data_IF_503619165356
#
_entry.id   IF_503619165356
#
_cell.length_a   1.000
_cell.length_b   1.000
_cell.length_c   1.000
_cell.angle_alpha   90.00
_cell.angle_beta   90.00
_cell.angle_gamma   90.00
#
_symmetry.space_group_name_H-M   'P 1'
#
loop_
_entity.id
_entity.type
_entity.pdbx_description
1 polymer ?
#
# COMPACT_ATOMS: atom_id res chain seq x y z
N UNK A 1 0.07 4.74 5.95
CA UNK A 1 -1.34 4.31 6.48
C UNK A 1 -1.77 2.87 7.26
N UNK A 2 -1.51 3.11 8.11
CA UNK A 2 -2.27 1.48 9.25
C UNK A 2 -4.14 1.77 8.74
N UNK A 3 -4.39 0.74 7.88
CA UNK A 3 -5.67 0.30 7.41
C UNK A 3 -5.82 -1.31 7.56
N UNK A 4 -4.88 -2.13 8.64
CA UNK A 4 -5.45 -3.07 8.61
C UNK A 4 -6.81 -3.92 9.19
N UNK A 5 -7.39 -2.99 10.19
CA UNK A 5 -8.09 -3.60 11.16
C UNK A 5 -9.43 -3.17 10.22
N UNK A 6 -9.73 -2.32 9.46
CA UNK A 6 -10.82 -1.89 8.63
C UNK A 6 -10.95 -3.34 7.39
N UNK A 7 -9.64 -3.56 6.72
CA UNK A 7 -9.58 -4.66 5.88
C UNK A 7 -9.87 -6.09 6.53
N UNK A 8 -9.67 -5.89 7.72
CA UNK A 8 -9.80 -7.66 8.84
C UNK A 8 -11.21 -7.53 8.63
N UNK A 9 -12.01 -6.59 9.73
CA UNK A 9 -13.22 -6.18 10.17
C UNK A 9 -14.47 -6.61 9.04
N UNK A 10 -13.86 -5.66 7.57
CA UNK A 10 -14.76 -6.11 6.48
C UNK A 10 -14.61 -7.40 5.66
N UNK A 11 -13.41 -7.97 5.92
CA UNK A 11 -13.54 -9.26 5.48
C UNK A 11 -14.38 -10.29 6.54
N UNK A 12 -13.80 -10.33 7.58
CA UNK A 12 -14.56 -11.23 9.04
C UNK A 12 -16.17 -11.31 9.07
N UNK A 13 -16.50 -9.77 8.44
CA UNK A 13 -17.97 -9.14 7.95
C UNK A 13 -18.78 -10.63 7.38
N UNK A 14 -17.81 -10.34 6.02
CA UNK A 14 -18.61 -10.91 5.01
C UNK A 14 -18.25 -12.33 4.99
N UNK A 15 -17.20 -13.34 5.87
CA UNK A 15 -16.80 -14.60 5.83
C UNK A 15 -18.10 -14.67 6.89
N UNK A 16 -17.97 -14.29 8.31
CA UNK A 16 -19.32 -14.62 8.95
C UNK A 16 -20.44 -14.85 8.27
N UNK A 17 -20.61 -14.06 7.49
CA UNK A 17 -22.27 -14.02 6.54
C UNK A 17 -22.41 -15.19 6.16
N UNK A 18 -21.01 -15.96 5.57
CA UNK A 18 -21.27 -16.71 4.76
C UNK A 18 -20.85 -18.48 6.00
N UNK A 19 -21.22 -17.92 7.31
CA UNK A 19 -20.50 -19.00 8.19
C UNK A 19 -19.13 -19.95 7.80
N UNK A 20 -18.23 -19.08 7.38
CA UNK A 20 -16.78 -19.40 7.54
C UNK A 20 -15.92 -19.02 9.22
N UNK A 21 -14.88 -19.45 9.20
CA UNK A 21 -13.99 -18.78 10.21
C UNK A 21 -13.35 -17.74 9.76
N UNK A 22 -13.55 -16.51 10.66
CA UNK A 22 -12.93 -15.62 10.89
C UNK A 22 -11.42 -15.65 11.34
N UNK A 23 -10.79 -14.40 11.35
CA UNK A 23 -9.01 -14.00 11.47
C UNK A 23 -8.80 -13.06 12.64
N UNK A 24 -7.90 -13.00 13.12
CA UNK A 24 -7.81 -12.13 14.30
C UNK A 24 -7.00 -11.00 12.71
N UNK A 25 -6.72 -9.88 13.26
CA UNK A 25 -6.38 -8.91 12.63
C UNK A 25 -4.91 -9.21 12.33
N UNK A 26 -4.11 -9.44 12.91
CA UNK A 26 -2.90 -9.14 12.66
C UNK A 26 -2.25 -10.40 11.49
N UNK A 27 -3.42 -11.66 11.16
CA UNK A 27 -3.04 -12.53 10.67
C UNK A 27 -3.16 -11.73 8.73
N UNK A 28 -4.11 -10.51 8.83
CA UNK A 28 -4.26 -9.74 7.36
C UNK A 28 -2.89 -9.00 7.18
N UNK A 29 -2.03 -9.01 8.47
CA UNK A 29 -0.82 -8.84 7.49
C UNK A 29 -0.04 -9.65 6.37
N UNK A 30 -0.30 -10.63 6.41
CA UNK A 30 0.13 -12.14 5.28
C UNK A 30 -1.05 -12.18 4.20
N UNK A 31 -2.11 -11.81 4.71
CA UNK A 31 -2.73 -11.61 3.32
C UNK A 31 -3.30 -10.39 2.56
N UNK A 32 -2.79 -9.25 2.76
CA UNK A 32 -2.64 -8.27 2.07
C UNK A 32 -1.72 -7.65 1.32
N UNK A 33 -1.47 -6.99 0.18
CA UNK A 33 -0.54 -6.49 -0.47
C UNK A 33 -0.55 -6.87 -2.35
N UNK A 34 -0.95 -7.82 -2.01
CA UNK A 34 -1.05 -8.66 -4.14
C UNK A 34 -2.30 -8.70 -4.23
N UNK A 35 -3.15 -7.20 -3.80
CA UNK A 35 -4.50 -7.13 -4.43
C UNK A 35 -5.86 -7.79 -3.60
N UNK A 36 -6.85 -7.29 -3.96
CA UNK A 36 -7.57 -7.69 -3.50
C UNK A 36 -8.21 -9.18 -3.70
N UNK A 37 -8.08 -9.72 -4.99
CA UNK A 37 -8.16 -11.19 -5.22
C UNK A 37 -7.39 -12.11 -4.36
N UNK A 38 -6.09 -11.63 -4.56
CA UNK A 38 -4.97 -12.67 -3.58
C UNK A 38 -5.95 -12.63 -2.11
N UNK A 39 -6.07 -11.23 -1.64
CA UNK A 39 -6.53 -11.39 -0.28
C UNK A 39 -8.18 -12.78 -0.08
N UNK A 40 -8.73 -12.49 -1.01
CA UNK A 40 -9.77 -13.25 -1.01
C UNK A 40 -9.19 -14.51 -0.87
N UNK A 41 -8.91 -15.01 -1.98
CA UNK A 41 -8.49 -16.56 -2.08
C UNK A 41 -7.68 -16.70 -1.09
N UNK A 42 -7.17 -16.18 -0.47
CA UNK A 42 -5.77 -16.70 0.86
C UNK A 42 -7.03 -16.80 2.43
N UNK A 43 -8.27 -16.06 2.38
CA UNK A 43 -8.96 -16.15 3.64
C UNK A 43 -9.89 -16.91 3.09
N UNK A 44 -10.29 -17.17 2.12
CA UNK A 44 -11.29 -18.22 2.05
C UNK A 44 -11.03 -19.82 2.27
N UNK A 45 -12.01 -21.17 2.82
CA UNK A 45 -11.39 -22.07 2.36
C UNK A 45 -11.32 -22.80 1.22
N UNK A 46 -10.11 -23.75 1.35
CA UNK A 46 -9.52 -24.54 0.04
C UNK A 46 -10.79 -24.50 -0.96
N UNK A 47 -11.80 -25.09 -0.88
CA UNK A 47 -12.70 -25.29 -1.62
C UNK A 47 -13.76 -24.24 -2.60
N UNK A 48 -13.70 -23.24 -2.00
CA UNK A 48 -14.22 -22.19 -2.11
C UNK A 48 -13.13 -20.96 -2.95
N UNK A 49 -11.79 -21.04 -2.52
CA UNK A 49 -11.02 -20.01 -2.85
C UNK A 49 -10.60 -20.92 -4.54
N UNK A 50 -10.86 -22.34 -4.99
CA UNK A 50 -10.67 -22.70 -6.17
C UNK A 50 -12.07 -22.52 -6.97
N UNK A 51 -12.98 -22.05 -6.42
CA UNK A 51 -14.34 -21.45 -7.64
C UNK A 51 -14.06 -20.23 -7.77
N UNK A 52 -13.99 -19.65 -8.98
CA UNK A 52 -13.76 -18.73 -9.40
C UNK A 52 -14.94 -17.98 -9.63
N UNK A 53 -16.16 -18.43 -10.03
CA UNK A 53 -17.38 -17.62 -9.65
C UNK A 53 -17.40 -16.98 -8.17
N UNK A 54 -17.75 -18.06 -7.52
CA UNK A 54 -17.38 -17.83 -5.42
C UNK A 54 -16.36 -16.49 -5.22
N UNK A 55 -15.67 -16.48 -5.43
CA UNK A 55 -14.39 -15.61 -5.65
C UNK A 55 -14.64 -14.43 -6.13
N UNK A 56 -15.31 -14.15 -7.17
CA UNK A 56 -15.64 -12.71 -7.66
C UNK A 56 -17.04 -12.46 -6.79
N UNK A 57 -18.17 -13.25 -6.57
CA UNK A 57 -19.40 -12.89 -5.77
C UNK A 57 -18.53 -12.62 -4.34
N UNK A 58 -17.75 -13.34 -3.88
CA UNK A 58 -17.61 -12.68 -2.27
C UNK A 58 -16.45 -11.70 -1.97
N UNK A 59 -15.68 -11.59 -3.34
CA UNK A 59 -14.92 -10.02 -3.30
C UNK A 59 -15.73 -9.07 -3.83
N UNK A 60 -16.79 -8.94 -4.43
CA UNK A 60 -17.79 -7.60 -4.52
C UNK A 60 -18.30 -7.22 -3.51
N UNK A 61 -18.85 -8.41 -3.00
CA UNK A 61 -19.65 -8.16 -1.27
C UNK A 61 -18.62 -7.39 -0.09
N UNK A 62 -17.20 -8.10 -0.37
CA UNK A 62 -15.83 -7.36 0.30
C UNK A 62 -15.48 -6.00 -0.07
N UNK A 63 -15.63 -5.64 -0.97
CA UNK A 63 -15.96 -4.37 -2.27
C UNK A 63 -16.91 -3.40 -1.28
N UNK A 64 -17.75 -3.90 -1.45
CA UNK A 64 -19.09 -2.81 -0.51
C UNK A 64 -18.41 -2.62 0.95
N UNK A 65 -18.47 -3.60 1.51
CA UNK A 65 -18.31 -3.41 2.56
C UNK A 65 -16.61 -2.80 3.07
N UNK A 66 -15.89 -2.78 2.44
CA UNK A 66 -15.10 -2.42 2.89
C UNK A 66 -14.87 -1.02 2.59
N UNK A 67 -15.69 -0.75 0.68
CA UNK A 67 -16.07 0.90 1.18
C UNK A 67 -16.78 1.31 1.89
N UNK A 68 -17.64 0.82 2.99
CA UNK A 68 -17.92 1.55 3.96
C UNK A 68 -17.11 1.66 5.28
N UNK A 69 -16.37 1.10 5.49
CA UNK A 69 -15.69 0.88 6.47
C UNK A 69 -14.24 1.74 6.29
N UNK A 70 -14.07 2.21 5.38
CA UNK A 70 -12.83 2.37 5.15
C UNK A 70 -11.84 3.41 5.77
N UNK A 71 -12.61 3.91 6.35
CA UNK A 71 -12.24 5.27 7.28
C UNK A 71 -12.52 5.20 8.86
N UNK A 72 -13.07 3.84 8.98
CA UNK A 72 -13.35 3.81 10.93
C UNK A 72 -12.37 3.64 11.25
N UNK A 73 -11.42 2.86 10.99
CA UNK A 73 -9.98 2.43 12.05
C UNK A 73 -8.66 3.08 11.02
N UNK A 74 -8.71 3.78 10.24
CA UNK A 74 -7.54 3.54 8.91
C UNK A 74 -7.09 5.35 9.39
N UNK A 75 -6.11 5.70 9.24
CA UNK A 75 -5.31 6.56 9.76
C UNK A 75 -3.62 6.33 9.66
N UNK A 76 -3.01 7.67 9.74
CA UNK A 76 -1.40 7.57 9.29
C UNK A 76 -0.41 7.05 10.54
N UNK A 77 0.53 6.20 10.03
CA UNK A 77 1.06 5.60 11.31
C UNK A 77 1.64 7.43 11.74
N UNK A 78 2.15 6.90 13.23
CA UNK A 78 2.82 8.30 13.63
C UNK A 78 4.29 8.57 13.25
N UNK A 79 4.54 9.68 13.22
CA UNK A 79 5.44 10.61 12.93
C UNK A 79 5.09 10.88 11.20
N UNK A 80 4.23 10.18 10.52
CA UNK A 80 4.18 10.41 8.70
C UNK A 80 3.55 11.87 8.59
N UNK A 81 2.56 12.16 9.25
CA UNK A 81 2.06 13.61 8.95
C UNK A 81 3.46 15.01 9.09
N UNK A 82 4.39 14.34 10.01
CA UNK A 82 5.63 15.67 10.68
C UNK A 82 6.31 15.39 8.93
N UNK A 83 6.75 13.82 8.47
CA UNK A 83 7.65 13.71 8.00
C UNK A 83 7.14 14.29 6.48
N UNK A 84 6.15 13.95 6.14
CA UNK A 84 5.71 14.65 4.91
C UNK A 84 5.19 15.65 4.90
N UNK A 85 5.45 16.45 5.38
CA UNK A 85 4.96 18.04 5.63
C UNK A 85 6.32 19.06 5.79
N UNK A 86 7.28 18.23 5.88
CA UNK A 86 8.78 18.06 6.11
C UNK A 86 9.20 18.16 4.40
N UNK A 87 9.14 17.07 4.16
CA UNK A 87 9.03 17.11 2.49
C UNK A 87 8.38 18.10 1.26
N UNK A 88 7.40 18.21 2.08
CA UNK A 88 6.73 19.30 1.24
C UNK A 88 7.67 20.52 1.19
N UNK A 89 7.60 20.80 2.55
CA UNK A 89 8.43 22.20 3.06
C UNK A 89 10.00 22.59 2.21
N UNK A 90 10.40 21.55 1.75
CA UNK A 90 11.40 21.03 0.74
C UNK A 90 11.50 21.05 -0.58
N UNK A 91 10.05 20.89 -0.68
CA UNK A 91 9.48 21.20 -2.83
C UNK A 91 9.28 19.73 -3.01
N UNK A 92 9.91 18.81 -1.89
CA UNK A 92 10.11 17.35 -3.03
C UNK A 92 8.89 17.06 -3.07
N UNK A 93 8.18 16.33 -4.73
CA UNK A 93 7.12 16.34 -5.02
C UNK A 93 6.64 15.00 -4.29
N UNK A 94 5.75 14.65 -4.22
CA UNK A 94 5.31 13.04 -3.18
C UNK A 94 4.19 12.65 -4.07
N UNK A 95 3.84 11.52 -4.38
CA UNK A 95 3.03 10.51 -5.06
C UNK A 95 2.59 9.49 -3.76
N UNK A 96 1.46 8.95 -4.63
CA UNK A 96 1.17 7.29 -4.27
C UNK A 96 1.02 6.12 -5.14
N UNK A 97 1.21 5.15 -4.88
CA UNK A 97 1.25 3.76 -5.89
C UNK A 97 1.23 3.11 -4.70
N UNK A 98 0.32 1.91 -5.26
CA UNK A 98 -0.40 1.23 -4.24
C UNK A 98 -1.39 0.28 -5.39
N UNK A 99 -2.06 -1.07 -4.62
CA UNK A 99 -2.53 -2.11 -4.98
C UNK A 99 -3.62 -2.21 -4.84
N UNK A 100 -3.48 -1.16 -3.78
CA UNK A 100 -5.82 -0.67 -3.14
C UNK A 100 -6.57 -0.44 -4.49
N UNK A 101 -7.63 -0.58 -4.41
CA UNK A 101 -8.48 -0.02 -5.14
C UNK A 101 -8.12 1.77 -5.75
N UNK A 102 -8.07 2.26 -7.23
CA UNK A 102 -7.99 3.52 -7.58
C UNK A 102 -9.11 4.45 -6.46
N UNK A 103 -10.68 4.30 -6.31
CA UNK A 103 -11.30 5.05 -5.74
C UNK A 103 -11.19 4.56 -4.20
N UNK A 104 -10.51 3.64 -3.21
CA UNK A 104 -10.33 3.93 -2.34
C UNK A 104 -9.52 4.08 -2.07
N UNK A 105 -8.14 4.57 -2.43
CA UNK A 105 -6.65 5.11 -2.60
C UNK A 105 -7.15 6.33 -2.63
N UNK A 106 -7.68 7.29 -3.29
CA UNK A 106 -8.33 8.50 -3.46
C UNK A 106 -8.57 8.93 -1.86
N UNK A 107 -9.91 8.18 -1.64
CA UNK A 107 -10.69 8.45 -0.38
C UNK A 107 -10.31 8.24 1.20
N UNK A 108 -9.26 8.10 0.83
CA UNK A 108 -8.40 7.75 2.30
C UNK A 108 -7.46 9.21 2.04
N UNK A 109 -7.00 8.45 1.00
CA UNK A 109 -5.60 10.30 1.01
C UNK A 109 -6.43 11.00 0.90
N UNK A 110 -7.62 11.79 0.15
CA UNK A 110 -8.08 13.05 0.30
C UNK A 110 -8.89 13.27 1.85
N UNK A 111 -9.36 12.02 2.45
CA UNK A 111 -9.82 12.18 3.78
C UNK A 111 -8.26 12.43 4.98
N UNK A 112 -7.79 11.79 4.84
CA UNK A 112 -6.52 11.94 5.43
C UNK A 112 -5.31 12.75 5.87
N UNK A 113 -4.86 13.61 4.37
CA UNK A 113 -4.18 14.36 4.22
C UNK A 113 -4.19 15.36 3.69
N UNK A 114 -4.10 16.41 3.79
CA UNK A 114 -3.92 18.37 3.14
C UNK A 114 -3.89 17.66 1.45
N UNK A 115 -4.77 19.21 1.16
CA UNK A 115 -5.20 18.81 -0.62
C UNK A 115 -3.91 19.82 -0.84
N UNK A 116 -3.66 18.77 -1.93
CA UNK A 116 -2.37 18.68 -3.33
C UNK A 116 -1.28 18.25 -2.01
N UNK A 117 -0.97 17.78 -1.16
CA UNK A 117 0.29 17.54 -0.22
C UNK A 117 0.87 16.08 -1.50
N UNK A 118 -0.67 15.07 -2.29
CA UNK A 118 0.39 14.27 -3.22
C UNK A 118 -0.13 14.45 -4.53
N UNK A 119 1.10 15.14 -5.24
CA UNK A 119 1.05 15.29 -6.70
C UNK A 119 -0.09 14.40 -7.79
N UNK A 120 0.27 12.99 -7.55
CA UNK A 120 -0.29 11.61 -7.84
C UNK A 120 -0.65 10.84 -7.03
N UNK A 121 -2.13 10.20 -7.27
CA UNK A 121 -2.21 8.68 -6.47
C UNK A 121 -2.50 7.69 -7.12
N UNK A 122 -1.80 6.76 -7.49
CA UNK A 122 -2.02 5.66 -8.11
C UNK A 122 -2.34 4.67 -7.82
N UNK A 123 -3.70 3.50 -7.85
CA UNK A 123 -4.16 2.76 -7.49
C UNK A 123 -4.21 1.58 -8.57
N UNK A 124 -5.19 0.60 -8.10
CA UNK A 124 -5.70 -0.65 -8.96
C UNK A 124 -6.36 0.20 -9.28
N UNK A 125 -6.45 -0.55 -11.08
CA UNK A 125 -7.57 -0.09 -12.15
C UNK A 125 -7.38 -0.78 -13.09
N UNK A 126 -8.81 -0.95 -14.39
CA UNK A 126 -8.37 -1.92 -15.04
C UNK A 126 -7.27 -1.44 -16.32
N UNK A 127 -6.80 -2.19 -16.83
CA UNK A 127 -6.13 -1.40 -17.80
C UNK A 127 -4.31 -1.75 -17.00
N UNK A 128 -4.10 -1.57 -16.09
CA UNK A 128 -2.78 -1.14 -15.11
C UNK A 128 -2.45 -1.93 -14.75
N UNK A 129 -0.97 -2.34 -15.03
CA UNK A 129 -0.41 -3.66 -14.18
C UNK A 129 -0.64 -3.35 -12.47
N UNK A 130 -0.60 -4.04 -11.48
CA UNK A 130 -0.65 -4.49 -10.05
C UNK A 130 1.25 -4.39 -10.06
N UNK A 131 1.55 -3.59 -8.85
CA UNK A 131 3.09 -4.02 -8.18
C UNK A 131 3.17 -5.65 -7.86
N UNK A 132 4.14 -6.26 -8.37
CA UNK A 132 5.85 -5.44 -8.55
C UNK A 132 5.43 -4.72 -9.78
N UNK A 133 5.00 -4.52 -11.03
CA UNK A 133 5.32 -4.46 -12.36
C UNK A 133 5.62 -2.61 -11.97
N UNK A 134 6.80 -2.49 -12.20
CA UNK A 134 7.24 -0.88 -12.37
C UNK A 134 6.30 0.23 -13.40
N UNK A 135 5.25 0.01 -14.04
CA UNK A 135 4.51 1.10 -14.93
C UNK A 135 4.14 2.03 -13.99
N UNK A 136 3.41 2.29 -13.23
CA UNK A 136 2.82 3.27 -12.48
C UNK A 136 4.00 3.88 -12.40
N UNK A 137 5.27 3.34 -11.34
CA UNK A 137 6.15 4.36 -10.86
C UNK A 137 6.86 4.72 -12.16
N UNK A 138 6.86 3.71 -13.10
CA UNK A 138 7.51 4.77 -14.14
C UNK A 138 7.14 6.13 -15.13
N UNK A 139 5.69 5.99 -14.52
CA UNK A 139 4.51 7.02 -15.28
C UNK A 139 4.98 8.03 -14.31
N UNK A 140 4.39 8.14 -13.01
CA UNK A 140 4.61 8.92 -12.06
C UNK A 140 6.33 10.09 -12.29
N UNK A 141 7.25 8.81 -12.42
CA UNK A 141 8.38 9.41 -12.52
C UNK A 141 8.40 9.95 -13.79
N UNK A 142 7.85 9.74 -15.08
CA UNK A 142 7.95 10.68 -16.11
C UNK A 142 6.74 11.97 -16.11
N UNK A 143 5.91 11.92 -15.44
CA UNK A 143 4.71 13.16 -14.95
C UNK A 143 5.21 14.60 -14.35
N UNK A 144 6.65 13.87 -12.88
CA UNK A 144 7.61 14.44 -12.05
C UNK A 144 8.89 15.14 -13.17
N UNK A 145 9.32 14.57 -14.05
CA UNK A 145 10.38 14.97 -14.98
C UNK A 145 11.71 14.51 -14.19
N UNK A 146 11.65 13.37 -13.39
CA UNK A 146 13.02 12.80 -12.86
C UNK A 146 12.87 11.37 -12.76
N UNK A 147 14.06 10.94 -12.53
CA UNK A 147 15.39 9.51 -12.87
C UNK A 147 14.82 8.53 -11.59
N UNK A 148 15.26 7.40 -11.83
CA UNK A 148 14.94 6.48 -10.60
C UNK A 148 15.92 6.96 -9.99
N UNK A 149 17.56 7.24 -10.05
CA UNK A 149 18.44 8.21 -9.46
C UNK A 149 18.20 9.33 -8.30
N UNK A 150 16.81 9.69 -9.02
CA UNK A 150 15.71 11.17 -8.22
C UNK A 150 14.89 10.47 -7.59
N UNK A 151 14.65 9.27 -7.77
CA UNK A 151 13.43 8.90 -6.72
C UNK A 151 13.67 7.51 -5.74
N UNK A 152 12.79 8.14 -4.58
CA UNK A 152 12.99 6.85 -3.63
C UNK A 152 11.33 5.97 -3.68
N UNK A 153 11.10 5.23 -3.67
CA UNK A 153 10.31 4.25 -3.04
C UNK A 153 9.91 3.97 -2.05
N UNK A 154 8.96 4.10 -0.96
CA UNK A 154 9.00 3.78 0.46
C UNK A 154 8.24 2.45 -0.15
N UNK A 155 8.33 1.91 0.67
CA UNK A 155 7.21 0.24 1.37
C UNK A 155 7.60 -0.33 2.30
N UNK A 156 6.44 -1.30 2.83
CA UNK A 156 6.28 -1.89 3.83
C UNK A 156 6.38 -3.07 3.38
N UNK A 157 6.75 -4.45 2.23
CA UNK A 157 6.53 -5.40 2.00
C UNK A 157 7.87 -5.89 0.84
N UNK A 158 7.47 -7.14 0.22
CA UNK A 158 8.35 -7.71 -0.74
C UNK A 158 8.02 -7.28 -1.81
N UNK A 159 6.66 -7.21 -2.08
CA UNK A 159 5.88 -6.72 -3.41
C UNK A 159 6.30 -5.22 -3.80
N UNK A 160 6.78 -4.06 -3.05
CA UNK A 160 7.22 -2.66 -2.74
C UNK A 160 8.78 -2.71 -3.15
N UNK A 161 9.53 -3.80 -2.50
CA UNK A 161 10.86 -3.53 -2.83
C UNK A 161 11.30 -4.09 -4.16
N UNK A 162 10.46 -5.18 -4.90
CA UNK A 162 10.74 -5.53 -6.39
C UNK A 162 10.27 -4.18 -6.75
N UNK A 163 9.04 -3.50 -6.58
CA UNK A 163 8.39 -2.34 -7.27
C UNK A 163 9.98 -1.49 -7.77
N UNK A 164 10.18 -1.21 -6.52
CA UNK A 164 11.27 0.05 -6.43
C UNK A 164 12.84 -0.48 -6.96
N UNK A 165 13.19 -1.76 -7.44
CA UNK A 165 14.15 -2.27 -8.01
C UNK A 165 13.63 -2.36 -9.31
N UNK A 166 12.57 -2.98 -9.55
CA UNK A 166 12.06 -2.90 -11.23
C UNK A 166 11.93 -1.60 -11.76
N UNK A 167 11.56 -0.91 -10.72
CA UNK A 167 11.40 0.70 -11.29
C UNK A 167 13.06 1.59 -11.22
N UNK A 168 13.85 0.86 -11.04
CA UNK A 168 15.55 0.97 -10.71
C UNK A 168 15.50 2.50 -9.99
N UNK A 169 14.69 2.73 -8.76
CA UNK A 169 14.40 3.70 -7.36
C UNK A 169 15.45 3.25 -6.25
N UNK A 170 15.52 4.43 -5.46
CA UNK A 170 16.10 3.99 -4.01
C UNK A 170 15.24 3.16 -3.08
N UNK A 171 15.18 2.25 -3.23
CA UNK A 171 14.18 1.05 -2.32
C UNK A 171 14.40 1.38 -0.69
N UNK A 172 13.42 2.38 0.08
CA UNK A 172 13.15 2.31 1.14
C UNK A 172 12.00 1.67 1.95
N UNK A 173 12.79 0.14 2.73
CA UNK A 173 11.82 -0.29 3.71
C UNK A 173 11.32 0.72 4.65
N UNK A 174 10.15 0.29 5.27
CA UNK A 174 9.78 0.72 6.41
C UNK A 174 9.23 -0.44 7.54
N UNK A 175 9.84 -0.33 7.97
CA UNK A 175 9.60 -0.88 10.07
C UNK A 175 8.54 -0.99 10.06
N UNK A 176 7.57 0.26 10.69
CA UNK A 176 6.36 0.54 11.25
C UNK A 176 5.19 -0.11 10.37
N UNK A 177 5.29 -0.54 8.93
CA UNK A 177 4.09 -1.62 8.00
C UNK A 177 4.04 -2.80 8.61
N UNK A 178 3.69 -3.90 7.44
CA UNK A 178 3.38 -4.95 7.67
C UNK A 178 3.92 -5.87 7.63
N UNK A 179 5.43 -6.04 7.02
CA UNK A 179 6.62 -7.10 6.94
C UNK A 179 7.53 -6.80 7.81
N UNK A 180 8.68 -7.58 8.08
CA UNK A 180 9.95 -7.74 8.74
C UNK A 180 10.81 -7.07 8.28
N UNK A 181 11.40 -6.84 8.63
CA UNK A 181 13.06 -6.48 8.21
C UNK A 181 13.95 -7.56 7.17
N UNK A 182 13.88 -8.93 7.92
CA UNK A 182 14.34 -9.55 7.06
C UNK A 182 13.50 -9.75 6.09
N UNK A 183 12.62 -9.97 5.66
CA UNK A 183 11.57 -10.05 4.63
C UNK A 183 12.07 -8.56 3.40
N UNK A 184 12.15 -7.57 4.27
CA UNK A 184 12.73 -6.29 3.18
C UNK A 184 13.83 -6.36 2.46
N UNK A 185 14.67 -6.78 3.37
CA UNK A 185 16.46 -6.95 3.06
C UNK A 185 16.59 -7.85 1.80
N UNK A 186 15.71 -9.40 2.17
CA UNK A 186 16.05 -9.83 0.93
C UNK A 186 15.24 -9.77 -0.32
N UNK A 187 14.63 -9.02 -0.50
CA UNK A 187 14.00 -8.41 -1.18
C UNK A 187 14.71 -6.78 -2.04
N UNK A 188 15.16 -6.65 -1.11
CA UNK A 188 16.62 -5.91 -2.16
C UNK A 188 16.32 -4.20 -1.68
N UNK A 189 16.06 -4.16 0.09
CA UNK A 189 15.73 -3.05 0.31
C UNK A 189 17.17 -2.39 0.91
N UNK A 190 17.26 -1.26 0.14
CA UNK A 190 18.46 -0.63 0.20
C UNK A 190 18.89 0.38 1.29
N UNK A 191 17.68 0.81 2.01
CA UNK A 191 17.67 1.54 3.40
C UNK A 191 16.59 1.09 3.82
N UNK A 192 16.81 0.50 5.47
CA UNK A 192 15.44 0.54 6.63
C UNK A 192 15.08 1.63 7.36
N UNK A 193 14.54 2.18 7.20
CA UNK A 193 13.87 3.40 8.59
C UNK A 193 13.14 2.50 9.77
N UNK A 194 13.30 2.74 10.77
CA UNK A 194 12.49 2.68 12.01
C UNK A 194 11.78 3.64 12.18
N UNK A 195 11.54 4.65 12.34
CA UNK A 195 10.65 5.88 12.41
C UNK A 195 10.48 6.92 10.71
N UNK A 196 9.96 7.31 10.85
CA UNK A 196 9.38 8.17 10.02
C UNK A 196 10.29 8.85 9.30
N UNK A 197 11.06 9.65 10.77
CA UNK A 197 11.97 10.95 10.71
C UNK A 197 13.32 10.29 10.43
N UNK A 198 13.85 9.12 10.61
CA UNK A 198 15.04 9.19 9.82
C UNK A 198 15.08 9.29 8.37
N UNK A 199 14.23 9.64 7.52
CA UNK A 199 14.47 9.80 6.20
C UNK A 199 15.46 10.60 6.24
N UNK A 200 15.41 12.02 6.87
CA UNK A 200 16.26 12.95 6.54
C UNK A 200 17.36 12.69 7.42
N UNK A 201 18.26 11.86 7.74
CA UNK A 201 19.23 11.15 8.17
C UNK A 201 20.04 10.45 7.21
N UNK A 202 18.75 9.33 6.64
CA UNK A 202 19.46 8.49 5.78
C UNK A 202 19.04 8.22 4.13
N UNK A 203 18.50 9.68 4.20
CA UNK A 203 18.05 9.54 2.45
C UNK A 203 18.31 10.89 2.16
N UNK A 204 19.22 11.49 1.25
CA UNK A 204 19.45 12.13 1.22
C UNK A 204 18.82 13.01 -0.34
N UNK A 205 18.30 14.01 -0.12
CA UNK A 205 17.48 14.72 -0.19
C UNK A 205 18.18 16.02 -1.61
N UNK A 206 18.00 16.30 -2.68
CA UNK A 206 18.45 17.46 -3.09
C UNK A 206 17.69 18.41 -2.92
N UNK A 207 18.28 19.93 -2.50
CA UNK A 207 17.47 20.83 -2.45
C UNK A 207 17.13 21.30 -3.64
N UNK A 208 16.06 22.00 -3.81
CA UNK A 208 15.19 22.59 -4.99
C UNK A 208 15.90 24.22 -5.56
#
# INVERSE_FOLDING_TARGET
>A
INSLEDLADSANAVLSAYHFPTYAAEKYRYFVGNGTQKLIERILPPHQAEDAAFVHRFMAEYKERYAENLLHKTIPYDGIMEMLEELCRRGIPLAVCTNKHQSAAERIITALFPPRMFREIIGDREGLPRKPDPTKVLHIMKEFGVTGQETAYFGDSSVDMDTASNAETLAVGVLWGFRTEQELREHGADVLLNTPMEVFEKVMFREA
#
